data_IF_058100107287
#
_entry.id   IF_058100107287
#
_cell.length_a   1.000
_cell.length_b   1.000
_cell.length_c   1.000
_cell.angle_alpha   90.00
_cell.angle_beta   90.00
_cell.angle_gamma   90.00
#
_symmetry.space_group_name_H-M   'P 1'
#
loop_
_entity.id
_entity.type
_entity.pdbx_description
1 polymer ?
#
# COMPACT_ATOMS: atom_id res chain seq x y z
N UNK A 1 17.98 0.89 22.65
CA UNK A 1 17.84 0.78 21.09
C UNK A 1 15.98 0.33 20.86
N UNK A 2 15.86 1.31 19.70
CA UNK A 2 14.29 1.36 19.32
C UNK A 2 14.51 0.20 18.43
N UNK A 3 13.51 -0.78 18.70
CA UNK A 3 12.90 -1.66 18.16
C UNK A 3 12.37 -1.34 17.10
N UNK A 4 12.52 -2.55 15.25
CA UNK A 4 11.86 -2.37 14.41
C UNK A 4 10.11 -2.16 14.21
N UNK A 5 9.83 -3.05 15.52
CA UNK A 5 8.15 -3.10 15.70
C UNK A 5 7.83 -1.89 16.34
N UNK A 6 8.78 -0.97 16.88
CA UNK A 6 8.22 0.01 17.57
C UNK A 6 8.30 1.19 17.08
N UNK A 7 9.40 1.25 15.47
CA UNK A 7 9.44 2.10 14.64
C UNK A 7 8.24 1.59 13.55
N UNK A 8 8.07 -0.02 13.26
CA UNK A 8 6.59 0.57 12.72
C UNK A 8 5.20 0.77 12.71
N UNK A 9 5.08 0.54 14.30
CA UNK A 9 3.91 0.70 14.92
C UNK A 9 3.76 2.73 14.66
N UNK A 10 5.14 3.09 14.93
CA UNK A 10 4.64 5.09 15.10
C UNK A 10 4.92 5.31 13.57
N UNK A 11 5.35 4.84 12.65
CA UNK A 11 5.51 5.06 11.16
C UNK A 11 3.96 4.55 10.54
N UNK A 12 3.09 3.74 10.84
CA UNK A 12 1.59 3.10 10.31
C UNK A 12 1.13 4.09 11.24
N UNK A 13 0.99 4.12 12.31
CA UNK A 13 0.19 5.37 13.18
C UNK A 13 0.49 6.74 12.47
N UNK A 14 1.19 7.65 12.39
CA UNK A 14 1.37 8.71 11.42
C UNK A 14 0.99 8.49 10.45
N UNK A 15 1.10 7.45 9.26
CA UNK A 15 0.21 7.37 8.39
C UNK A 15 -1.07 7.06 8.10
N UNK A 16 -1.68 6.49 8.95
CA UNK A 16 -3.00 5.94 9.15
C UNK A 16 -3.72 7.73 9.36
N UNK A 17 -3.17 8.86 10.01
CA UNK A 17 -3.97 10.03 10.21
C UNK A 17 -3.41 10.63 9.23
N UNK A 18 -2.76 10.16 7.66
CA UNK A 18 -2.25 11.71 7.07
C UNK A 18 -1.09 11.87 7.00
N UNK A 19 -0.62 11.96 8.52
CA UNK A 19 0.68 12.66 8.86
C UNK A 19 1.70 12.51 8.20
N UNK A 20 1.32 12.49 6.84
CA UNK A 20 3.31 12.33 5.94
C UNK A 20 4.15 12.87 6.31
N UNK A 21 4.29 13.73 6.37
CA UNK A 21 5.06 15.00 7.03
C UNK A 21 6.25 14.79 7.71
N UNK A 22 5.02 14.33 9.33
CA UNK A 22 5.91 14.06 10.57
C UNK A 22 5.98 12.78 10.51
N UNK A 23 5.77 11.71 9.47
CA UNK A 23 6.22 10.12 9.54
C UNK A 23 7.69 10.40 8.59
N UNK A 24 8.04 11.39 7.65
CA UNK A 24 9.04 11.56 7.27
C UNK A 24 10.02 12.32 8.18
N UNK A 25 10.02 13.26 8.91
CA UNK A 25 10.22 13.74 10.08
C UNK A 25 11.02 13.22 10.85
N UNK A 26 10.36 12.24 11.86
CA UNK A 26 10.76 10.77 12.46
C UNK A 26 11.46 9.93 11.76
N UNK A 27 11.53 9.62 10.35
CA UNK A 27 12.29 8.80 9.69
C UNK A 27 13.43 9.40 9.41
N UNK A 28 13.78 10.70 9.01
CA UNK A 28 14.98 11.52 9.06
C UNK A 28 15.75 10.74 10.31
N UNK A 29 15.14 11.04 11.35
CA UNK A 29 16.16 11.21 12.99
C UNK A 29 16.39 9.22 13.15
N UNK A 30 15.67 8.44 12.13
CA UNK A 30 16.43 6.57 12.53
C UNK A 30 17.37 5.79 11.76
N UNK A 31 18.01 5.57 12.21
CA UNK A 31 19.20 4.81 11.80
C UNK A 31 19.50 4.17 10.34
N UNK A 32 20.51 4.47 9.41
CA UNK A 32 20.24 3.89 8.49
C UNK A 32 19.33 2.05 8.06
N UNK A 33 20.33 1.62 8.82
CA UNK A 33 20.04 0.15 9.04
C UNK A 33 18.57 0.22 9.13
N UNK A 34 17.67 0.59 10.02
CA UNK A 34 16.63 0.37 10.29
C UNK A 34 15.62 1.10 9.21
N UNK A 35 16.12 2.39 8.47
CA UNK A 35 15.54 2.49 7.66
C UNK A 35 15.58 1.59 6.16
N UNK A 36 16.79 0.54 6.06
CA UNK A 36 16.70 -0.17 5.29
C UNK A 36 16.06 -1.22 5.45
N UNK A 37 15.13 -1.67 6.87
CA UNK A 37 14.48 -2.77 6.88
C UNK A 37 13.38 -2.69 5.69
N UNK A 38 13.03 -3.88 5.28
CA UNK A 38 12.26 -4.01 4.18
C UNK A 38 10.92 -3.49 4.67
N UNK A 39 10.35 -3.84 6.03
CA UNK A 39 8.36 -3.30 5.96
C UNK A 39 9.16 -1.81 6.46
N UNK A 40 10.09 -0.89 7.04
CA UNK A 40 10.31 0.57 7.33
C UNK A 40 10.29 1.07 5.96
N UNK A 41 11.13 0.63 5.14
CA UNK A 41 11.43 1.28 3.66
C UNK A 41 9.97 0.87 2.75
N UNK A 42 9.32 0.15 3.37
CA UNK A 42 7.56 -0.06 2.13
C UNK A 42 6.89 1.38 2.92
N UNK A 43 6.78 1.70 4.20
CA UNK A 43 5.67 2.37 4.76
C UNK A 43 6.56 3.71 4.55
N UNK A 44 7.91 3.95 4.32
CA UNK A 44 8.57 5.65 3.83
C UNK A 44 7.75 5.61 2.33
N UNK A 45 8.13 4.74 1.52
CA UNK A 45 7.78 5.19 -0.10
C UNK A 45 6.56 5.05 0.13
N UNK A 46 5.71 4.78 0.55
CA UNK A 46 4.29 5.16 1.24
C UNK A 46 3.81 6.62 1.21
N UNK A 47 4.60 7.24 2.21
CA UNK A 47 4.66 8.19 3.15
C UNK A 47 5.08 9.32 1.50
N UNK A 48 5.86 8.60 1.19
CA UNK A 48 6.99 9.79 0.07
C UNK A 48 5.89 10.00 -1.45
N UNK A 49 5.20 8.82 -1.84
CA UNK A 49 4.64 8.67 -2.90
C UNK A 49 3.33 9.72 -2.56
N UNK A 50 2.49 9.23 -0.79
CA UNK A 50 1.43 10.28 -1.24
C UNK A 50 1.55 12.09 -0.56
N UNK A 51 2.88 12.27 -1.34
CA UNK A 51 3.60 13.39 -0.37
C UNK A 51 4.14 14.20 -1.68
N UNK A 52 3.58 13.36 -3.38
CA UNK A 52 3.75 13.64 -4.29
C UNK A 52 5.73 13.25 -4.28
N UNK A 53 6.31 12.70 -3.74
CA UNK A 53 7.50 12.63 -4.00
C UNK A 53 7.97 11.58 -4.11
N UNK A 54 7.49 11.04 -5.70
CA UNK A 54 8.32 9.85 -6.19
C UNK A 54 9.79 9.20 -6.27
N UNK A 55 10.27 10.33 -6.48
CA UNK A 55 11.98 10.12 -6.24
C UNK A 55 12.73 9.82 -5.01
N UNK A 56 11.66 10.06 -4.30
CA UNK A 56 12.28 9.86 -2.49
C UNK A 56 11.79 8.21 -2.25
N UNK A 57 10.54 7.84 -2.95
CA UNK A 57 9.84 6.75 -2.79
C UNK A 57 10.65 5.78 -3.44
N UNK A 58 11.34 5.90 -4.78
CA UNK A 58 12.40 4.98 -5.46
C UNK A 58 13.67 4.47 -4.74
N UNK A 59 14.49 5.61 -4.10
CA UNK A 59 15.58 5.82 -3.01
C UNK A 59 15.20 4.69 -2.17
N UNK A 60 13.81 4.51 -1.68
CA UNK A 60 13.84 3.81 -0.03
C UNK A 60 13.84 2.75 -0.71
N UNK A 61 12.97 2.54 -2.01
CA UNK A 61 12.61 0.56 -2.06
C UNK A 61 14.17 0.33 -2.54
N UNK A 62 14.61 0.97 -3.50
CA UNK A 62 15.82 0.41 -3.84
C UNK A 62 17.00 -0.24 -3.16
N UNK A 63 17.29 0.81 -1.57
CA UNK A 63 18.07 0.98 -0.71
C UNK A 63 17.52 0.25 0.70
N UNK A 64 16.14 -0.44 0.23
CA UNK A 64 15.62 -1.99 1.09
C UNK A 64 16.44 -2.97 1.22
N UNK A 65 16.78 -3.16 2.19
CA UNK A 65 17.67 -4.71 2.68
C UNK A 65 16.62 -5.82 2.20
N UNK A 66 17.08 -6.57 0.79
CA UNK A 66 16.03 -7.87 0.78
C UNK A 66 16.66 -8.82 1.35
N UNK A 67 18.21 -9.12 1.50
CA UNK A 67 18.55 -10.45 2.44
C UNK A 67 17.76 -10.85 3.77
N UNK A 68 17.02 -9.83 4.62
CA UNK A 68 16.29 -9.99 5.79
C UNK A 68 14.34 -9.62 5.79
N UNK A 69 14.59 -9.80 3.97
CA UNK A 69 12.98 -9.80 3.90
C UNK A 69 12.69 -11.13 3.88
N UNK A 70 10.98 -11.25 4.31
CA UNK A 70 10.03 -12.46 3.92
C UNK A 70 9.92 -12.46 2.71
N UNK A 71 9.40 -14.15 2.38
CA UNK A 71 8.95 -14.04 0.72
C UNK A 71 8.25 -13.26 0.13
N UNK A 72 6.77 -12.60 1.27
CA UNK A 72 6.00 -11.71 1.47
C UNK A 72 6.33 -10.74 1.06
N UNK A 73 7.59 -9.88 1.98
CA UNK A 73 7.90 -8.78 1.97
C UNK A 73 8.77 -8.56 0.56
N UNK A 74 9.67 -9.77 -0.25
CA UNK A 74 10.05 -9.35 -1.40
C UNK A 74 9.06 -9.52 -2.47
N UNK A 75 8.05 -9.64 -1.89
CA UNK A 75 6.87 -10.15 -3.64
C UNK A 75 6.15 -8.44 -3.11
N UNK A 76 6.01 -8.14 -2.52
CA UNK A 76 5.16 -7.14 -1.78
C UNK A 76 6.15 -5.74 -2.30
N UNK A 77 7.40 -5.53 -2.05
CA UNK A 77 8.60 -4.54 -2.29
C UNK A 77 8.56 -4.72 -3.95
N UNK A 78 8.69 -5.45 -4.67
CA UNK A 78 9.13 -6.11 -6.08
C UNK A 78 7.47 -5.39 -7.10
N UNK A 79 6.54 -5.71 -6.34
CA UNK A 79 4.84 -5.26 -6.71
C UNK A 79 4.98 -3.63 -6.41
N UNK A 80 5.51 -3.48 -5.72
CA UNK A 80 5.60 -1.73 -5.30
C UNK A 80 6.33 -0.75 -6.11
N UNK A 81 7.60 -1.47 -6.00
CA UNK A 81 9.03 -0.85 -7.62
C UNK A 81 8.22 -1.33 -9.13
N UNK A 82 7.42 -1.62 -9.39
CA UNK A 82 6.74 -2.42 -10.42
C UNK A 82 5.63 -1.19 -10.90
N UNK A 83 4.73 -0.93 -9.60
CA UNK A 83 3.62 0.22 -9.75
C UNK A 83 4.04 1.26 -8.98
N UNK A 84 5.30 1.49 -9.19
CA UNK A 84 6.09 3.01 -8.82
C UNK A 84 6.54 3.34 -10.01
N UNK A 85 7.17 2.62 -11.06
CA UNK A 85 7.69 2.65 -12.32
C UNK A 85 6.12 3.42 -13.56
N UNK A 86 5.14 2.84 -12.60
CA UNK A 86 3.96 3.26 -13.88
C UNK A 86 3.54 4.80 -13.86
N UNK A 87 3.84 5.53 -12.22
CA UNK A 87 3.53 6.66 -11.75
C UNK A 87 4.82 7.64 -12.34
N UNK A 88 6.19 6.89 -12.62
CA UNK A 88 7.27 7.78 -12.66
C UNK A 88 7.56 7.82 -14.46
N UNK A 89 7.04 6.85 -14.96
CA UNK A 89 7.90 6.58 -16.56
C UNK A 89 6.61 6.04 -17.25
N UNK A 90 4.87 6.14 -16.96
CA UNK A 90 4.22 5.33 -17.59
C UNK A 90 4.59 3.97 -18.12
N UNK A 91 5.55 3.36 -17.63
CA UNK A 91 5.88 1.75 -17.84
C UNK A 91 4.81 1.20 -17.62
N UNK A 92 3.64 0.42 -18.15
CA UNK A 92 2.56 -0.08 -18.02
C UNK A 92 3.11 -1.63 -17.90
N UNK A 93 3.52 -1.84 -19.22
CA UNK A 93 3.35 -3.20 -19.69
C UNK A 93 4.72 -3.76 -19.40
N UNK A 94 5.45 -2.68 -18.50
CA UNK A 94 6.70 -3.51 -17.94
C UNK A 94 6.69 -3.39 -16.52
N UNK A 95 5.78 -2.68 -16.09
CA UNK A 95 5.18 -3.00 -14.77
C UNK A 95 4.40 -5.07 -14.43
N UNK A 96 3.54 -4.48 -15.48
CA UNK A 96 2.62 -5.64 -15.88
C UNK A 96 3.66 -6.91 -15.76
N UNK A 97 4.47 -6.83 -16.75
CA UNK A 97 5.31 -8.07 -16.91
C UNK A 97 6.72 -8.22 -15.46
N UNK A 98 6.42 -7.51 -14.74
CA UNK A 98 7.18 -7.88 -13.80
C UNK A 98 6.03 -8.15 -12.56
N UNK A 99 5.18 -7.46 -12.49
CA UNK A 99 4.06 -8.23 -11.78
C UNK A 99 4.07 -9.59 -12.01
N UNK A 100 3.29 -10.33 -13.30
CA UNK A 100 3.60 -11.42 -13.14
C UNK A 100 4.77 -12.15 -13.05
N UNK A 101 6.12 -11.65 -13.40
CA UNK A 101 7.01 -12.99 -12.97
C UNK A 101 7.49 -13.08 -11.29
N UNK A 102 7.16 -11.87 -10.61
CA UNK A 102 7.10 -11.46 -9.17
C UNK A 102 6.12 -12.84 -8.88
N UNK A 103 4.83 -13.04 -9.58
CA UNK A 103 4.05 -13.81 -8.69
C UNK A 103 4.52 -15.48 -9.03
N UNK A 104 5.15 -15.43 -10.35
CA UNK A 104 5.30 -16.60 -10.56
C UNK A 104 6.68 -17.23 -10.37
N UNK A 105 7.15 -16.20 -9.35
CA UNK A 105 8.57 -16.70 -8.70
C UNK A 105 8.34 -16.96 -7.18
N UNK A 106 7.07 -16.49 -6.63
CA UNK A 106 6.72 -16.64 -5.74
C UNK A 106 6.10 -17.78 -5.14
N UNK A 107 6.53 -18.93 -3.99
CA UNK A 107 6.20 -19.74 -3.62
C UNK A 107 4.73 -19.74 -3.07
N UNK A 108 3.60 -19.85 -3.37
CA UNK A 108 2.21 -19.33 -2.65
C UNK A 108 2.60 -19.89 -0.96
N UNK A 109 2.57 -21.20 -0.82
CA UNK A 109 2.68 -22.25 0.36
C UNK A 109 3.49 -21.10 1.82
N UNK A 110 4.59 -20.66 1.01
CA UNK A 110 5.85 -19.74 1.57
C UNK A 110 5.41 -18.24 1.97
N UNK A 111 4.32 -17.81 1.89
CA UNK A 111 3.55 -16.50 2.26
C UNK A 111 2.66 -15.98 3.15
N UNK A 112 3.43 -15.55 4.18
CA UNK A 112 1.47 -15.17 5.35
C UNK A 112 0.41 -14.80 4.19
N UNK A 113 -0.40 -15.13 5.09
CA UNK A 113 -1.86 -14.94 4.45
C UNK A 113 -2.18 -13.05 3.99
N UNK A 114 -1.49 -12.52 5.40
CA UNK A 114 -1.40 -10.66 5.34
C UNK A 114 -0.83 -10.23 4.24
N UNK A 115 0.60 -10.69 3.77
CA UNK A 115 1.94 -10.21 2.96
C UNK A 115 0.67 -10.59 2.05
N UNK A 116 0.42 -12.12 1.58
CA UNK A 116 -0.74 -12.37 0.20
C UNK A 116 -1.31 -11.34 0.15
N UNK A 117 -2.09 -11.05 0.66
CA UNK A 117 -3.41 -10.02 0.61
C UNK A 117 -2.59 -8.17 0.12
N UNK A 118 -1.66 -8.25 1.47
CA UNK A 118 -0.85 -6.81 1.09
C UNK A 118 -0.40 -6.98 -0.48
N UNK A 119 0.61 -7.89 -1.42
CA UNK A 119 1.07 -8.33 -2.51
C UNK A 119 -0.08 -7.95 -3.97
N UNK A 120 -1.72 -8.76 -3.52
CA UNK A 120 -2.56 -8.67 -4.19
C UNK A 120 -2.87 -7.23 -4.35
N UNK A 121 -3.67 -6.73 -3.28
CA UNK A 121 -3.86 -4.97 -3.52
C UNK A 121 -2.84 -4.11 -4.15
N UNK A 122 -1.59 -4.48 -4.17
CA UNK A 122 -0.42 -3.83 -5.27
C UNK A 122 -0.88 -4.15 -6.63
N UNK A 123 -0.97 -5.42 -6.83
CA UNK A 123 -1.76 -5.75 -8.23
C UNK A 123 -2.54 -5.37 -8.62
N UNK A 124 -3.78 -5.44 -8.07
CA UNK A 124 -4.52 -5.07 -8.66
C UNK A 124 -4.56 -3.69 -8.47
N UNK A 125 -3.56 -2.79 -7.92
CA UNK A 125 -3.48 -1.15 -8.28
C UNK A 125 -2.42 -0.84 -9.88
N UNK A 126 -2.09 -2.16 -10.13
CA UNK A 126 -1.12 -2.19 -11.88
C UNK A 126 -1.96 -2.43 -12.55
N UNK A 127 -2.92 -3.58 -12.16
CA UNK A 127 -4.24 -3.99 -13.74
C UNK A 127 -5.01 -2.73 -13.59
N UNK A 128 -5.92 -1.98 -12.74
CA UNK A 128 -6.60 -0.61 -12.56
C UNK A 128 -5.81 0.14 -13.30
N UNK A 129 -4.74 0.30 -13.00
CA UNK A 129 -4.01 1.40 -13.91
C UNK A 129 -4.08 1.46 -15.28
N UNK A 130 -3.61 -0.26 -15.78
CA UNK A 130 -3.26 -0.95 -17.35
C UNK A 130 -4.54 -0.82 -17.88
N UNK A 131 -5.66 -0.81 -17.09
CA UNK A 131 -7.15 -0.99 -17.49
C UNK A 131 -7.37 0.29 -17.95
N UNK A 132 -7.35 1.40 -17.07
CA UNK A 132 -7.19 3.28 -17.21
C UNK A 132 -6.20 3.47 -18.40
N UNK A 133 -5.48 2.66 -19.26
CA UNK A 133 -4.92 3.63 -20.26
C UNK A 133 -4.96 2.19 -21.29
N UNK A 134 -5.94 1.32 -21.54
CA UNK A 134 -6.11 0.51 -22.28
C UNK A 134 -4.85 -0.51 -22.73
N UNK A 135 -3.91 -0.51 -21.69
CA UNK A 135 -2.97 -2.11 -21.69
C UNK A 135 -3.71 -3.22 -21.24
N UNK A 136 -4.48 -3.49 -20.85
CA UNK A 136 -5.24 -4.23 -20.74
C UNK A 136 -7.12 -4.49 -20.67
N UNK A 137 -7.55 -5.80 -21.20
CA UNK A 137 -9.20 -5.75 -21.47
C UNK A 137 -9.80 -5.11 -19.66
N UNK A 138 -10.87 -4.35 -20.33
CA UNK A 138 -11.86 -3.44 -19.38
C UNK A 138 -12.14 -4.57 -18.41
N UNK A 139 -12.94 -6.02 -18.86
CA UNK A 139 -13.14 -7.22 -17.82
C UNK A 139 -12.14 -7.51 -16.94
N UNK A 140 -10.81 -7.51 -17.37
CA UNK A 140 -9.51 -7.81 -16.35
C UNK A 140 -9.60 -6.85 -15.03
N UNK A 141 -9.92 -5.15 -15.24
CA UNK A 141 -9.77 -4.11 -14.40
C UNK A 141 -11.19 -4.40 -13.74
N UNK A 142 -12.33 -4.87 -14.01
CA UNK A 142 -13.44 -5.02 -13.37
C UNK A 142 -13.40 -6.25 -12.50
N UNK A 143 -12.83 -7.18 -12.74
CA UNK A 143 -12.57 -8.63 -12.34
C UNK A 143 -11.38 -7.89 -10.67
N UNK A 144 -10.72 -7.01 -11.29
CA UNK A 144 -9.31 -6.96 -10.02
C UNK A 144 -10.05 -6.08 -9.04
N UNK A 145 -10.95 -5.13 -9.62
CA UNK A 145 -11.65 -4.17 -8.41
C UNK A 145 -12.79 -5.31 -7.70
N UNK A 146 -13.52 -6.54 -8.44
CA UNK A 146 -14.29 -7.01 -7.20
C UNK A 146 -13.45 -7.78 -6.24
N UNK A 147 -12.23 -7.99 -6.62
CA UNK A 147 -11.79 -8.80 -5.26
C UNK A 147 -11.08 -7.91 -4.26
N UNK A 148 -11.08 -6.39 -4.19
CA UNK A 148 -10.96 -5.99 -3.27
C UNK A 148 -11.77 -5.84 -1.93
N UNK A 149 -12.92 -5.83 -2.24
CA UNK A 149 -13.71 -6.10 -0.73
C UNK A 149 -12.90 -7.46 0.45
N UNK A 150 -13.10 -9.06 -0.63
CA UNK A 150 -12.09 -10.06 0.24
C UNK A 150 -11.07 -9.37 0.62
N UNK A 151 -9.96 -8.83 0.05
CA UNK A 151 -8.40 -8.94 0.00
C UNK A 151 -8.89 -7.56 1.18
N UNK A 152 -9.32 -6.80 1.66
CA UNK A 152 -9.30 -5.88 3.01
C UNK A 152 -9.84 -6.21 4.04
N UNK A 153 -10.62 -7.48 3.93
CA UNK A 153 -10.92 -8.48 5.21
C UNK A 153 -9.43 -8.67 5.55
N UNK A 154 -8.72 -9.82 4.83
CA UNK A 154 -7.47 -10.70 5.35
C UNK A 154 -6.83 -9.18 5.94
N UNK A 155 -6.31 -7.82 4.81
CA UNK A 155 -5.12 -7.36 5.12
C UNK A 155 -5.34 -6.65 6.81
N UNK A 156 -4.34 -6.72 7.70
CA UNK A 156 -4.15 -6.52 9.34
C UNK A 156 -4.48 -5.13 9.73
N UNK A 157 -4.82 -4.31 8.56
CA UNK A 157 -5.23 -2.52 8.99
C UNK A 157 -6.72 -2.72 9.32
N UNK A 158 -7.53 -3.58 9.11
CA UNK A 158 -9.25 -3.73 9.25
C UNK A 158 -8.74 -3.78 11.15
N UNK A 159 -8.23 -4.28 12.17
CA UNK A 159 -8.27 -4.43 13.23
C UNK A 159 -7.73 -2.86 13.85
N UNK A 160 -6.93 -2.07 13.27
CA UNK A 160 -6.13 -0.98 13.72
C UNK A 160 -7.34 -0.10 13.50
N UNK A 161 -8.00 0.34 12.90
CA UNK A 161 -9.42 0.88 12.34
C UNK A 161 -10.28 1.12 13.86
N UNK A 162 -10.09 0.06 14.42
CA UNK A 162 -10.95 0.22 15.53
C UNK A 162 -10.65 0.79 16.73
N UNK A 163 -9.09 0.46 17.40
CA UNK A 163 -8.17 0.89 17.89
C UNK A 163 -7.82 2.14 17.97
N UNK A 164 -8.03 2.58 16.43
CA UNK A 164 -7.66 4.26 16.47
C UNK A 164 -8.62 4.59 16.62
N UNK A 165 -9.79 4.91 16.73
CA UNK A 165 -11.49 5.20 16.92
C UNK A 165 -11.22 4.81 18.69
N UNK A 166 -11.08 4.28 18.92
CA UNK A 166 -11.39 3.86 20.78
C UNK A 166 -10.19 4.80 21.03
N UNK A 167 -9.03 5.14 20.47
CA UNK A 167 -7.67 6.37 20.95
C UNK A 167 -8.07 7.31 20.80
N UNK A 168 -9.04 7.61 19.56
CA UNK A 168 -9.41 9.63 19.45
C UNK A 168 -10.97 9.36 19.90
N UNK A 169 -11.89 8.34 20.21
CA UNK A 169 -12.81 8.70 21.04
C UNK A 169 -12.22 9.04 22.39
N UNK A 170 -11.51 8.39 23.02
CA UNK A 170 -11.30 8.43 24.29
C UNK A 170 -9.97 10.47 24.78
N UNK A 171 -9.82 11.09 23.44
CA UNK A 171 -9.31 11.97 23.52
C UNK A 171 -10.35 12.93 23.37
N UNK A 172 -11.93 12.87 22.76
CA UNK A 172 -12.81 13.54 22.78
C UNK A 172 -12.93 14.05 21.37
N UNK A 173 -12.28 13.52 20.62
CA UNK A 173 -12.26 14.36 19.16
C UNK A 173 -13.11 13.10 18.15
N UNK A 174 -13.34 12.04 18.72
CA UNK A 174 -14.02 10.58 17.92
C UNK A 174 -14.98 11.05 16.88
N UNK A 175 -15.92 12.50 16.66
CA UNK A 175 -17.14 12.69 15.97
C UNK A 175 -16.46 13.86 14.56
N UNK A 176 -15.13 14.25 14.20
CA UNK A 176 -14.95 14.81 13.43
C UNK A 176 -14.19 13.71 12.02
N UNK A 177 -13.82 12.91 12.21
CA UNK A 177 -12.85 12.11 11.33
C UNK A 177 -12.89 11.07 10.90
N UNK A 178 -14.84 10.55 10.78
CA UNK A 178 -15.32 9.86 10.25
C UNK A 178 -16.42 10.20 9.41
N UNK A 179 -16.04 10.50 8.37
CA UNK A 179 -17.55 10.18 7.33
C UNK A 179 -17.74 9.51 6.97
N UNK A 180 -18.94 8.57 7.14
CA UNK A 180 -19.24 7.45 6.35
C UNK A 180 -18.55 6.28 5.97
N UNK A 181 -18.44 5.52 6.71
CA UNK A 181 -18.82 3.75 6.29
C UNK A 181 -20.13 3.48 6.55
N UNK A 182 -20.88 4.28 6.77
CA UNK A 182 -22.58 3.70 6.69
C UNK A 182 -23.67 4.53 6.31
N UNK A 183 -23.24 5.68 5.14
CA UNK A 183 -24.19 5.90 4.48
C UNK A 183 -24.02 5.22 3.15
N UNK A 184 -25.39 4.30 3.02
CA UNK A 184 -25.80 3.70 2.01
C UNK A 184 -25.23 4.44 0.54
N UNK A 185 -24.30 4.56 0.05
CA UNK A 185 -23.93 4.54 -1.30
C UNK A 185 -24.98 4.49 -2.29
N UNK A 186 -26.39 5.34 -2.38
CA UNK A 186 -26.85 4.76 -3.83
C UNK A 186 -26.50 5.26 -4.68
N UNK A 187 -25.93 4.51 -5.48
CA UNK A 187 -25.26 5.13 -6.90
C UNK A 187 -26.38 5.10 -7.59
N UNK A 188 -26.64 6.20 -8.35
CA UNK A 188 -27.82 6.46 -8.90
C UNK A 188 -26.84 7.33 -10.15
N UNK A 189 -26.58 6.26 -11.16
CA UNK A 189 -25.32 6.63 -12.08
C UNK A 189 -26.51 7.38 -12.62
N UNK A 190 -26.80 9.15 -13.09
CA UNK A 190 -27.18 9.70 -14.12
C UNK A 190 -26.45 8.86 -15.21
N UNK A 191 -26.57 8.04 -16.15
CA UNK A 191 -26.80 8.16 -17.64
C UNK A 191 -27.79 8.49 -18.38
N UNK A 192 -28.25 10.26 -18.56
CA UNK A 192 -29.10 10.79 -19.42
C UNK A 192 -28.19 10.61 -20.70
N UNK A 193 -28.94 9.71 -21.60
CA UNK A 193 -28.93 9.65 -22.91
C UNK A 193 -29.56 9.03 -23.85
N UNK A 194 -30.39 9.57 -24.92
CA UNK A 194 -29.81 10.51 -25.40
C UNK A 194 -31.11 11.61 -25.57
#
# INVERSE_FOLDING_TARGET
MTSISEVLSQLRSYGHRGAYSELTNYADELPLAVKQSPLVSLELSRAFLRQGRPIDAEAVLTAANLATATPGGHLILTLEKASLSIYRQMAIQAALQAAQAAFAAAEPQSIDPADRAGADRVHIRILLSAATYFETFKEQGQQARDRLPAIAKILPYSKYHCKVRDYLESQGNGSEYCPSLTSKVDIRLGYSEP
#
